data_IF_038331902325
#
_entry.id   IF_038331902325
#
_cell.length_a   1.000
_cell.length_b   1.000
_cell.length_c   1.000
_cell.angle_alpha   90.00
_cell.angle_beta   90.00
_cell.angle_gamma   90.00
#
_symmetry.space_group_name_H-M   'P 1'
#
loop_
_entity.id
_entity.type
_entity.pdbx_description
1 polymer ?
#
# COMPACT_ATOMS: atom_id res chain seq x y z
N UNK A 1 23.06 25.86 -13.57
CA UNK A 1 22.56 27.02 -12.73
C UNK A 1 21.27 26.10 -12.99
N UNK A 2 21.14 26.19 -11.34
CA UNK A 2 19.18 25.14 -11.58
C UNK A 2 18.54 26.47 -11.12
N UNK A 3 17.76 26.10 -11.95
CA UNK A 3 16.65 27.42 -12.05
C UNK A 3 15.87 27.25 -10.87
N UNK A 4 16.00 27.16 -9.31
CA UNK A 4 15.11 26.78 -8.39
C UNK A 4 14.45 28.12 -8.62
N UNK A 5 13.04 28.08 -9.03
CA UNK A 5 12.26 29.30 -8.37
C UNK A 5 12.02 29.22 -6.65
N UNK A 6 12.82 30.49 -5.87
CA UNK A 6 12.07 30.63 -4.86
C UNK A 6 11.08 30.75 -4.35
N UNK A 7 11.16 29.20 -3.37
CA UNK A 7 9.85 29.03 -3.07
C UNK A 7 9.46 30.34 -1.73
N UNK A 8 8.45 31.35 -2.24
CA UNK A 8 8.28 32.39 -0.88
C UNK A 8 7.68 32.35 0.32
N UNK A 9 7.59 30.94 0.57
CA UNK A 9 7.13 30.40 1.90
C UNK A 9 8.04 30.42 2.71
N UNK A 10 8.09 30.86 4.55
CA UNK A 10 8.65 30.07 5.11
C UNK A 10 8.14 29.14 5.93
N UNK A 11 6.47 28.42 5.79
CA UNK A 11 6.12 27.36 6.44
C UNK A 11 5.20 26.87 5.28
N UNK A 12 4.28 26.00 6.11
CA UNK A 12 3.82 24.98 5.16
C UNK A 12 2.36 24.20 5.82
N UNK A 13 1.46 23.89 5.34
CA UNK A 13 0.18 22.85 6.00
C UNK A 13 0.65 21.55 5.73
N UNK A 14 0.53 21.18 7.00
CA UNK A 14 0.82 19.06 7.28
C UNK A 14 -0.55 19.18 7.81
N UNK A 15 -1.24 18.03 7.86
CA UNK A 15 -1.82 16.90 8.94
C UNK A 15 -1.08 16.54 9.89
N UNK A 16 -1.09 16.18 10.77
CA UNK A 16 -0.39 15.28 11.82
C UNK A 16 -0.94 15.98 13.29
N UNK A 17 0.00 15.64 14.33
CA UNK A 17 -0.21 15.29 15.95
C UNK A 17 0.88 15.53 16.29
N UNK A 18 1.23 15.79 17.48
CA UNK A 18 1.71 16.03 18.72
C UNK A 18 2.11 14.88 19.84
N UNK A 19 1.29 14.34 19.65
CA UNK A 19 1.37 13.11 21.13
C UNK A 19 0.83 11.92 20.00
N UNK A 20 0.80 10.47 20.31
CA UNK A 20 0.58 9.32 19.84
C UNK A 20 -1.36 9.13 20.61
N UNK A 21 -2.49 9.16 20.27
CA UNK A 21 -3.79 8.28 20.61
C UNK A 21 -4.46 7.74 19.67
N UNK A 22 -5.32 8.46 19.41
CA UNK A 22 -6.14 8.42 17.74
C UNK A 22 -6.03 9.19 16.85
N UNK A 23 -7.29 8.98 16.00
CA UNK A 23 -7.55 9.74 14.75
C UNK A 23 -8.07 11.37 15.60
N UNK A 24 -8.54 11.67 16.69
CA UNK A 24 -8.28 12.72 17.07
C UNK A 24 -7.42 13.71 17.54
N UNK A 25 -6.27 12.69 18.05
CA UNK A 25 -5.18 14.00 17.71
C UNK A 25 -4.52 14.43 16.52
N UNK A 26 -4.93 14.14 15.04
CA UNK A 26 -5.15 14.65 14.12
C UNK A 26 -5.73 16.09 14.28
N UNK A 27 -4.64 16.81 13.42
CA UNK A 27 -4.85 18.53 13.37
C UNK A 27 -4.07 19.13 12.21
N UNK A 28 -4.83 20.29 11.86
CA UNK A 28 -3.72 20.88 10.91
C UNK A 28 -2.92 21.94 11.18
N UNK A 29 -1.80 21.53 11.14
CA UNK A 29 -0.36 22.48 11.48
C UNK A 29 -0.16 23.81 10.46
N UNK A 30 0.50 24.20 11.49
CA UNK A 30 1.67 25.48 10.34
C UNK A 30 2.91 24.99 10.88
N UNK A 31 3.70 24.09 9.68
CA UNK A 31 5.20 23.75 9.45
C UNK A 31 6.35 24.29 9.43
N UNK A 32 7.24 24.14 9.34
CA UNK A 32 8.86 25.15 8.70
C UNK A 32 8.67 24.09 7.13
N UNK A 33 8.72 24.48 6.06
CA UNK A 33 9.19 23.60 5.14
C UNK A 33 10.57 22.58 5.37
N UNK A 34 10.52 21.88 4.72
CA UNK A 34 11.92 21.07 5.03
C UNK A 34 13.21 21.25 4.25
N UNK A 35 13.92 21.53 4.85
CA UNK A 35 15.43 21.45 4.27
C UNK A 35 16.08 20.38 2.97
N UNK A 36 16.12 20.64 2.45
CA UNK A 36 16.77 19.00 1.71
C UNK A 36 17.88 19.14 1.66
N UNK A 37 18.21 17.76 1.52
CA UNK A 37 20.01 17.15 1.14
C UNK A 37 20.52 17.69 -0.36
N UNK A 38 21.87 17.57 -0.19
CA UNK A 38 22.47 17.77 -1.48
C UNK A 38 21.69 16.73 -2.60
N UNK A 39 21.80 15.44 -1.60
CA UNK A 39 20.87 14.07 -2.97
C UNK A 39 19.24 14.57 -3.15
N UNK A 40 18.37 15.33 -2.78
CA UNK A 40 17.38 15.28 -2.35
C UNK A 40 16.92 16.31 -3.22
N UNK A 41 15.47 16.11 -3.31
CA UNK A 41 13.94 17.28 -4.07
C UNK A 41 13.41 17.59 -2.83
N UNK A 42 12.89 18.82 -3.45
CA UNK A 42 11.59 19.31 -2.35
C UNK A 42 10.49 19.18 -3.80
N UNK A 43 9.48 17.98 -3.38
CA UNK A 43 8.26 18.05 -4.16
C UNK A 43 6.91 18.57 -3.38
N UNK A 44 6.50 19.77 -4.42
CA UNK A 44 5.30 19.98 -4.04
C UNK A 44 4.12 18.88 -4.53
N UNK A 45 3.53 18.71 -3.59
CA UNK A 45 2.60 17.41 -3.25
C UNK A 45 1.27 17.84 -3.82
N UNK A 46 0.73 17.27 -4.66
CA UNK A 46 -0.36 17.62 -5.52
C UNK A 46 -1.77 16.26 -4.88
N UNK A 47 -0.98 15.02 -4.65
CA UNK A 47 -1.92 14.24 -4.13
C UNK A 47 -1.02 13.19 -3.41
N UNK A 48 -1.94 12.62 -1.57
CA UNK A 48 -1.72 11.61 -1.47
C UNK A 48 -2.50 10.81 -1.14
N UNK A 49 -2.38 9.62 -0.90
CA UNK A 49 -3.18 8.79 -0.18
C UNK A 49 -3.25 7.68 1.23
N UNK A 50 -4.10 7.76 1.76
CA UNK A 50 -4.99 6.99 2.74
C UNK A 50 -3.99 5.49 2.94
N UNK A 51 -3.43 4.84 3.87
CA UNK A 51 -3.37 3.32 3.82
C UNK A 51 -3.48 3.40 5.59
N UNK A 52 -3.64 1.78 6.27
CA UNK A 52 -4.06 1.56 7.31
C UNK A 52 -2.50 1.80 8.29
N UNK A 53 -0.88 2.05 7.28
CA UNK A 53 -0.11 2.66 8.35
C UNK A 53 -0.15 3.52 9.24
N UNK A 54 -1.20 4.52 8.72
CA UNK A 54 -1.45 5.95 9.13
C UNK A 54 -2.39 6.10 10.13
N UNK A 55 -3.27 5.29 10.56
CA UNK A 55 -3.55 4.69 11.27
C UNK A 55 -3.00 4.32 12.63
N UNK A 56 -1.99 3.27 12.11
CA UNK A 56 -0.79 2.80 13.09
C UNK A 56 0.06 3.60 13.66
N UNK A 57 0.19 4.22 12.58
CA UNK A 57 1.24 6.07 13.09
C UNK A 57 0.58 6.62 13.89
N UNK A 58 -0.62 6.95 13.89
CA UNK A 58 -1.34 7.47 15.51
C UNK A 58 -1.45 6.97 16.45
N UNK A 59 -1.66 5.55 16.58
CA UNK A 59 -2.18 5.07 17.53
C UNK A 59 -0.98 4.07 18.20
N UNK A 60 0.07 3.66 17.64
CA UNK A 60 1.13 2.38 18.16
C UNK A 60 2.34 2.25 17.36
N UNK A 61 2.86 3.39 16.70
CA UNK A 61 4.32 3.70 16.43
C UNK A 61 5.19 4.52 17.41
N UNK A 62 4.62 4.52 18.46
CA UNK A 62 5.77 5.18 19.59
C UNK A 62 6.92 4.89 20.01
N UNK A 63 7.64 3.82 19.22
CA UNK A 63 8.70 3.85 19.60
C UNK A 63 9.63 4.05 18.32
N UNK A 64 9.05 4.00 17.32
CA UNK A 64 9.69 4.59 15.70
C UNK A 64 9.27 6.57 15.47
N UNK A 65 8.17 6.78 16.52
CA UNK A 65 7.70 8.04 15.97
C UNK A 65 7.94 8.73 17.66
N UNK A 66 9.02 9.69 17.36
CA UNK A 66 9.90 10.40 18.77
C UNK A 66 10.01 11.85 18.42
N UNK A 67 9.87 11.85 17.37
CA UNK A 67 10.24 13.65 16.80
C UNK A 67 8.73 14.39 16.89
N UNK A 68 8.36 15.08 17.25
CA UNK A 68 6.90 16.01 17.11
C UNK A 68 7.35 17.23 16.77
N UNK A 69 5.99 18.03 15.72
CA UNK A 69 4.78 17.26 15.59
C UNK A 69 5.13 16.49 13.90
N UNK A 70 4.83 15.60 13.97
CA UNK A 70 5.16 14.03 13.07
C UNK A 70 3.15 14.29 12.18
N UNK A 71 3.89 14.03 10.92
CA UNK A 71 2.79 13.76 10.24
C UNK A 71 2.97 12.12 8.95
N UNK A 72 1.95 11.97 8.94
CA UNK A 72 1.62 10.95 7.74
C UNK A 72 1.50 10.78 6.40
N UNK A 73 1.40 10.15 5.82
CA UNK A 73 1.25 9.91 4.05
C UNK A 73 2.57 9.29 3.27
N UNK A 74 2.22 8.09 3.38
CA UNK A 74 3.69 7.38 2.76
C UNK A 74 3.33 7.42 1.47
N UNK A 75 2.00 7.37 0.45
CA UNK A 75 2.12 7.39 -0.88
C UNK A 75 1.77 8.31 -1.36
N UNK A 76 2.47 9.57 -2.47
CA UNK A 76 2.49 10.51 -2.69
C UNK A 76 2.89 10.97 -4.04
N UNK A 77 2.73 11.86 -4.78
CA UNK A 77 2.43 12.24 -6.58
C UNK A 77 2.68 13.68 -6.31
N UNK A 78 3.25 14.39 -6.80
CA UNK A 78 3.91 16.22 -7.27
C UNK A 78 4.34 16.05 -8.32
N UNK A 79 5.14 17.62 -7.95
CA UNK A 79 5.69 18.03 -8.79
C UNK A 79 7.35 18.40 -8.41
N UNK A 80 8.36 18.66 -8.74
CA UNK A 80 9.41 19.03 -8.16
C UNK A 80 9.74 20.41 -7.92
N UNK A 81 9.70 21.00 -6.76
CA UNK A 81 9.60 22.23 -6.57
C UNK A 81 11.21 23.12 -6.01
N UNK A 82 11.94 21.79 -5.97
CA UNK A 82 13.58 22.47 -5.95
C UNK A 82 14.86 21.06 -6.11
N UNK A 83 15.57 21.48 -6.35
CA UNK A 83 16.79 20.46 -6.59
C UNK A 83 17.81 20.51 -5.76
N UNK A 84 18.24 19.53 -4.96
CA UNK A 84 19.69 19.69 -4.17
C UNK A 84 20.92 19.69 -5.25
N UNK A 85 21.84 19.51 -4.49
CA UNK A 85 23.06 20.45 -5.52
C UNK A 85 23.90 19.00 -6.13
N UNK A 86 23.63 17.54 -5.64
CA UNK A 86 24.10 16.60 -6.18
C UNK A 86 22.86 15.67 -7.17
N UNK A 87 21.50 16.43 -7.47
CA UNK A 87 21.08 15.51 -7.92
C UNK A 87 20.69 15.61 -9.83
N UNK A 88 21.04 14.72 -10.70
CA UNK A 88 20.83 14.77 -11.66
C UNK A 88 19.60 14.03 -12.40
N UNK A 89 19.74 14.33 -13.41
CA UNK A 89 18.57 14.03 -14.19
C UNK A 89 17.26 14.00 -14.18
N UNK A 90 16.76 15.16 -13.05
CA UNK A 90 15.91 15.50 -12.94
C UNK A 90 15.30 17.12 -13.12
N UNK A 91 14.49 17.90 -13.30
CA UNK A 91 14.29 19.65 -13.79
C UNK A 91 13.05 19.90 -12.52
N UNK A 92 13.02 21.08 -12.21
CA UNK A 92 12.12 21.44 -11.66
C UNK A 92 11.00 21.72 -12.62
N UNK A 93 9.56 21.37 -11.84
CA UNK A 93 8.56 21.14 -12.78
C UNK A 93 8.12 19.44 -13.03
N UNK A 94 9.18 19.03 -12.96
CA UNK A 94 9.01 17.23 -13.51
C UNK A 94 7.81 16.63 -12.59
N UNK A 95 6.93 15.74 -12.92
CA UNK A 95 5.92 15.19 -12.19
C UNK A 95 6.78 13.78 -11.99
N UNK A 96 6.54 13.80 -10.56
CA UNK A 96 7.35 12.67 -9.42
C UNK A 96 6.39 11.73 -8.49
N UNK A 97 6.09 10.67 -9.36
CA UNK A 97 5.46 9.75 -7.74
C UNK A 97 6.70 9.37 -6.76
N UNK A 98 6.21 9.14 -5.20
CA UNK A 98 7.12 9.31 -4.53
C UNK A 98 7.15 7.05 -3.87
N UNK A 99 8.50 6.89 -4.01
CA UNK A 99 8.41 5.54 -3.62
C UNK A 99 8.72 5.52 -2.49
N UNK A 100 7.81 5.24 -1.27
CA UNK A 100 7.46 5.50 0.18
C UNK A 100 8.70 4.80 0.76
N UNK A 101 9.22 3.50 0.28
CA UNK A 101 10.27 2.60 1.34
C UNK A 101 11.65 3.13 0.61
N UNK A 102 12.18 4.00 1.42
CA UNK A 102 13.59 4.56 1.12
C UNK A 102 14.66 3.08 2.11
N UNK A 103 15.29 2.84 1.33
CA UNK A 103 16.37 1.49 1.21
C UNK A 103 17.77 2.17 1.51
N UNK A 104 18.22 1.95 2.42
CA UNK A 104 20.19 2.26 2.38
C UNK A 104 20.95 1.89 1.30
N UNK A 105 20.55 1.21 0.33
CA UNK A 105 21.32 0.94 -0.55
C UNK A 105 22.73 -0.01 -0.80
N UNK A 106 23.33 0.50 0.58
CA UNK A 106 24.43 -0.43 0.38
C UNK A 106 24.84 -1.68 1.57
N UNK A 107 23.70 -2.34 2.02
CA UNK A 107 23.35 -3.75 2.72
C UNK A 107 23.82 -4.89 1.67
N UNK A 108 24.34 -5.84 2.43
CA UNK A 108 23.71 -7.17 1.63
C UNK A 108 22.67 -7.24 0.73
N UNK A 109 21.68 -7.12 1.45
CA UNK A 109 20.46 -7.22 1.03
C UNK A 109 20.07 -6.43 -0.16
N UNK A 110 20.41 -4.88 0.01
CA UNK A 110 20.29 -3.88 -0.80
C UNK A 110 20.94 -4.66 -2.00
N UNK A 111 22.59 -4.75 -1.96
CA UNK A 111 23.24 -5.32 -3.08
C UNK A 111 23.07 -6.57 -3.84
N UNK A 112 21.70 -7.41 -3.24
CA UNK A 112 21.66 -8.73 -3.80
C UNK A 112 19.89 -8.08 -4.51
N UNK A 113 19.77 -7.33 -4.09
CA UNK A 113 18.26 -6.29 -4.70
C UNK A 113 16.95 -7.16 -4.14
N UNK A 114 17.16 -7.12 -2.93
CA UNK A 114 16.00 -7.18 -1.88
C UNK A 114 16.04 -6.19 -0.87
N UNK A 115 15.75 -4.87 -1.80
CA UNK A 115 15.39 -3.71 -0.48
C UNK A 115 14.23 -3.43 0.05
N UNK A 116 13.40 -4.68 0.10
CA UNK A 116 12.21 -4.65 0.88
C UNK A 116 12.74 -5.65 2.26
N UNK A 117 13.77 -6.18 2.09
CA UNK A 117 14.28 -7.01 3.42
C UNK A 117 15.79 -5.77 4.34
N UNK A 118 15.58 -4.22 3.56
CA UNK A 118 16.42 -3.72 4.13
C UNK A 118 16.71 -3.71 5.62
N UNK A 119 17.84 -3.94 6.00
CA UNK A 119 17.80 -3.58 7.77
C UNK A 119 17.73 -2.31 8.31
N UNK A 120 17.98 -1.51 7.28
CA UNK A 120 18.47 0.07 8.15
C UNK A 120 17.07 1.10 6.94
N UNK A 121 15.91 0.70 6.71
CA UNK A 121 14.65 1.42 5.49
C UNK A 121 14.64 2.19 6.61
N UNK A 122 13.81 3.33 6.04
CA UNK A 122 13.26 4.08 6.48
C UNK A 122 11.78 4.04 5.39
N UNK A 123 10.65 4.38 5.78
CA UNK A 123 9.06 4.58 5.37
C UNK A 123 8.52 6.17 5.54
N UNK A 124 8.05 6.31 4.62
CA UNK A 124 7.06 7.88 4.77
C UNK A 124 6.17 7.79 5.67
N UNK A 125 5.80 8.57 6.83
CA UNK A 125 4.89 8.27 7.45
C UNK A 125 4.60 7.03 8.75
N UNK A 126 6.09 6.62 8.92
CA UNK A 126 6.18 5.82 10.01
C UNK A 126 7.81 6.29 10.71
N UNK A 127 8.80 6.39 9.80
CA UNK A 127 9.99 6.87 10.19
C UNK A 127 10.28 8.11 9.97
N UNK A 128 10.01 8.66 8.69
CA UNK A 128 10.13 10.06 8.37
C UNK A 128 9.01 10.59 7.96
N UNK A 129 8.54 11.52 7.93
CA UNK A 129 7.55 12.47 8.17
C UNK A 129 7.33 12.80 6.15
N UNK A 130 5.81 12.23 5.94
CA UNK A 130 4.79 12.20 5.02
C UNK A 130 4.67 12.95 4.35
N UNK A 131 3.76 12.65 2.99
CA UNK A 131 3.20 13.55 2.22
C UNK A 131 1.89 14.61 2.00
N UNK A 132 1.50 14.09 3.76
CA UNK A 132 0.48 15.01 4.21
C UNK A 132 0.90 16.30 4.51
N UNK A 133 1.01 17.01 3.33
CA UNK A 133 1.77 18.06 3.93
C UNK A 133 1.88 18.44 2.33
N UNK A 134 1.80 20.40 2.33
CA UNK A 134 2.37 20.82 0.79
C UNK A 134 3.49 20.67 -0.19
N UNK A 135 4.78 20.24 0.87
CA UNK A 135 6.22 19.69 0.60
C UNK A 135 6.51 18.63 1.43
N UNK A 136 7.52 17.61 0.57
CA UNK A 136 8.20 16.77 0.79
C UNK A 136 9.65 16.61 0.51
N UNK A 137 10.53 16.46 1.15
CA UNK A 137 11.79 16.13 0.74
C UNK A 137 12.25 14.85 0.38
N UNK A 138 12.42 14.26 -0.31
CA UNK A 138 12.71 12.59 -0.90
C UNK A 138 14.39 12.83 -1.45
N UNK A 139 15.17 11.48 -0.71
CA UNK A 139 16.34 11.43 -2.04
C UNK A 139 15.93 11.18 -3.09
N UNK A 140 16.93 11.20 -4.63
CA UNK A 140 16.46 10.92 -6.16
C UNK A 140 16.05 9.64 -5.96
N UNK A 141 16.65 8.52 -5.47
CA UNK A 141 16.95 7.48 -5.91
C UNK A 141 15.45 7.00 -5.50
N UNK A 142 14.73 7.70 -4.66
CA UNK A 142 12.98 7.14 -4.36
C UNK A 142 12.07 8.05 -5.57
N UNK A 143 12.59 8.80 -6.43
CA UNK A 143 11.93 9.46 -7.77
C UNK A 143 11.32 8.86 -8.70
N UNK A 144 9.95 8.70 -8.90
CA UNK A 144 10.11 8.14 -10.82
C UNK A 144 9.05 8.86 -11.45
N UNK A 145 9.28 8.76 -12.65
CA UNK A 145 8.21 9.64 -13.58
C UNK A 145 6.76 9.68 -14.00
N UNK A 146 6.14 10.26 -13.27
CA UNK A 146 4.67 10.46 -14.07
C UNK A 146 4.21 10.75 -15.26
N UNK A 147 3.86 9.48 -15.84
CA UNK A 147 3.43 10.45 -17.53
C UNK A 147 2.61 11.59 -17.86
N UNK A 148 3.01 12.22 -18.75
CA UNK A 148 1.89 13.23 -18.92
C UNK A 148 0.88 13.67 -18.45
N UNK A 149 0.16 12.74 -19.28
CA UNK A 149 -1.16 12.65 -19.15
C UNK A 149 -1.49 12.07 -17.92
N UNK A 150 -1.31 11.25 -17.06
CA UNK A 150 -1.44 10.31 -15.78
C UNK A 150 -1.78 11.62 -15.07
N UNK A 151 -3.02 11.40 -13.89
CA UNK A 151 -3.78 11.89 -12.97
C UNK A 151 -2.61 12.20 -11.83
N UNK A 152 -2.66 12.87 -11.11
CA UNK A 152 -1.79 12.82 -9.76
C UNK A 152 -2.31 12.07 -8.64
N UNK A 153 -3.66 11.79 -8.56
CA UNK A 153 -4.85 11.33 -7.67
C UNK A 153 -4.64 9.47 -7.95
N UNK A 154 -4.69 10.02 -9.48
CA UNK A 154 -4.57 8.32 -9.67
C UNK A 154 -2.96 7.55 -9.41
N UNK A 155 -1.68 8.57 -9.30
CA UNK A 155 -0.39 8.14 -9.24
C UNK A 155 -0.80 7.65 -7.79
N UNK A 156 -0.64 8.62 -6.82
CA UNK A 156 -1.03 8.75 -5.41
C UNK A 156 -1.67 7.44 -4.92
N UNK A 157 -2.36 6.86 -5.75
CA UNK A 157 -2.84 5.76 -4.99
C UNK A 157 -2.41 4.18 -5.23
N UNK A 158 -1.13 4.72 -5.73
CA UNK A 158 -0.24 3.21 -6.12
C UNK A 158 1.00 2.98 -5.60
N UNK A 159 1.81 3.72 -4.77
CA UNK A 159 2.89 2.95 -4.55
C UNK A 159 2.62 1.65 -3.26
N UNK A 160 1.97 2.48 -2.40
CA UNK A 160 2.05 1.20 -1.15
C UNK A 160 1.43 -0.12 -1.23
N UNK A 161 0.15 0.62 -2.06
CA UNK A 161 -1.26 -0.79 -2.20
C UNK A 161 -0.29 -2.05 -3.49
N UNK A 162 -0.29 -1.13 -4.77
CA UNK A 162 0.18 -1.71 -5.77
C UNK A 162 1.31 -2.73 -5.05
N UNK A 163 2.47 -1.93 -5.20
CA UNK A 163 3.89 -2.43 -4.19
C UNK A 163 3.61 -4.03 -3.76
N UNK A 164 2.80 -3.73 -2.45
CA UNK A 164 2.83 -5.00 -1.43
C UNK A 164 1.96 -5.72 -2.14
N UNK A 165 0.85 -5.69 -3.03
CA UNK A 165 0.03 -6.68 -4.02
C UNK A 165 1.24 -6.98 -5.10
N UNK A 166 1.86 -6.54 -5.63
CA UNK A 166 2.93 -6.83 -6.56
C UNK A 166 3.92 -7.91 -5.86
N UNK A 167 4.80 -7.62 -4.96
CA UNK A 167 5.52 -8.60 -4.27
C UNK A 167 5.00 -9.14 -4.11
N UNK A 168 3.87 -9.42 -3.11
CA UNK A 168 3.33 -10.96 -2.63
C UNK A 168 3.17 -11.83 -3.52
N UNK A 169 2.36 -11.18 -4.60
CA UNK A 169 1.40 -12.64 -5.73
C UNK A 169 2.70 -12.39 -6.59
N UNK A 170 3.45 -11.52 -7.21
CA UNK A 170 4.37 -11.58 -8.65
C UNK A 170 5.65 -12.26 -8.03
N UNK A 171 6.10 -12.10 -7.06
CA UNK A 171 7.47 -12.19 -6.77
C UNK A 171 7.62 -13.27 -5.40
N UNK A 172 6.96 -13.18 -4.20
CA UNK A 172 6.64 -14.36 -3.08
C UNK A 172 5.85 -15.67 -3.50
N UNK A 173 4.72 -15.59 -4.22
CA UNK A 173 3.85 -16.99 -4.31
C UNK A 173 4.23 -17.21 -5.20
N UNK A 174 5.05 -17.09 -6.37
CA UNK A 174 5.28 -17.13 -8.01
C UNK A 174 3.88 -17.47 -8.39
N UNK A 175 2.67 -16.97 -8.39
CA UNK A 175 1.35 -17.17 -8.96
C UNK A 175 1.34 -18.17 -10.27
N UNK A 176 0.89 -19.00 -10.37
CA UNK A 176 0.27 -19.63 -11.61
C UNK A 176 -0.93 -19.24 -12.44
N UNK A 177 -1.13 -19.31 -13.64
CA UNK A 177 -2.29 -19.72 -14.51
C UNK A 177 -3.43 -20.36 -13.99
N UNK A 178 -2.76 -21.65 -13.99
CA UNK A 178 -4.01 -22.64 -13.35
C UNK A 178 -3.66 -22.85 -12.14
N UNK A 179 -4.01 -21.59 -10.91
CA UNK A 179 -3.62 -21.43 -9.70
C UNK A 179 -5.00 -21.07 -9.49
N UNK A 180 -6.19 -21.56 -8.42
CA UNK A 180 -7.16 -21.17 -8.03
C UNK A 180 -6.69 -20.12 -7.06
N UNK A 181 -6.72 -19.14 -6.56
CA UNK A 181 -6.62 -18.00 -5.56
C UNK A 181 -8.06 -17.63 -4.70
N UNK A 182 -7.56 -17.68 -3.28
CA UNK A 182 -8.59 -16.28 -2.75
C UNK A 182 -7.80 -15.47 -2.18
N UNK A 183 -8.62 -14.46 -2.15
CA UNK A 183 -7.84 -13.22 -1.77
C UNK A 183 -8.75 -12.71 -0.65
N UNK A 184 -8.32 -12.77 1.08
CA UNK A 184 -9.09 -11.82 2.01
C UNK A 184 -8.20 -10.41 2.36
N UNK A 185 -9.79 -10.08 2.50
CA UNK A 185 -9.47 -8.34 1.99
C UNK A 185 -9.52 -7.82 0.60
N UNK A 186 -10.44 -8.30 -0.08
CA UNK A 186 -10.14 -8.02 -1.48
C UNK A 186 -10.46 -6.75 -1.62
N UNK A 187 -11.86 -5.99 -1.32
CA UNK A 187 -12.12 -4.59 -1.30
C UNK A 187 -11.31 -3.76 -0.99
N UNK A 188 -9.98 -3.55 -0.15
CA UNK A 188 -8.81 -2.68 0.41
C UNK A 188 -8.45 -2.93 -0.84
N UNK A 189 -6.91 -1.38 -0.42
CA UNK A 189 -6.03 -0.54 -1.57
C UNK A 189 -5.45 -1.79 -1.99
N UNK A 190 -5.03 -2.74 -1.00
CA UNK A 190 -3.99 -4.34 -1.31
C UNK A 190 -4.78 -5.21 -1.73
N UNK A 191 -6.19 -5.31 -1.75
CA UNK A 191 -7.00 -6.26 -2.05
C UNK A 191 -7.40 -6.12 -3.52
N UNK A 192 -8.02 -4.85 -4.17
CA UNK A 192 -8.41 -4.49 -5.12
C UNK A 192 -6.71 -4.37 -6.36
N UNK A 193 -5.57 -4.22 -6.12
CA UNK A 193 -4.36 -4.65 -6.73
C UNK A 193 -4.03 -6.08 -6.61
N UNK A 194 -4.27 -6.62 -6.12
CA UNK A 194 -4.72 -8.37 -5.88
C UNK A 194 -5.00 -8.99 -7.09
N UNK A 195 -6.98 -8.72 -7.05
CA UNK A 195 -7.45 -8.86 -7.74
C UNK A 195 -6.62 -8.82 -9.08
N UNK A 196 -6.63 -7.62 -9.57
CA UNK A 196 -6.36 -7.00 -10.92
C UNK A 196 -5.07 -7.43 -11.44
N UNK A 197 -3.95 -8.00 -10.72
CA UNK A 197 -2.78 -9.01 -10.54
C UNK A 197 -2.71 -10.03 -10.83
N UNK A 198 -4.18 -10.61 -10.24
CA UNK A 198 -4.34 -11.80 -10.78
C UNK A 198 -5.12 -11.93 -12.13
N UNK A 199 -6.11 -11.19 -12.44
CA UNK A 199 -6.67 -11.39 -13.55
C UNK A 199 -5.83 -10.94 -14.81
N UNK A 200 -5.23 -9.43 -14.86
CA UNK A 200 -4.82 -8.78 -15.60
C UNK A 200 -3.31 -9.18 -15.96
N UNK A 201 -2.63 -9.55 -15.52
CA UNK A 201 -0.82 -10.19 -15.29
C UNK A 201 -0.90 -11.41 -15.07
N UNK A 202 -1.54 -11.99 -14.61
CA UNK A 202 -1.46 -13.61 -14.30
C UNK A 202 -2.47 -14.65 -15.10
N UNK A 203 -3.38 -14.24 -15.64
CA UNK A 203 -4.90 -14.81 -15.71
C UNK A 203 -4.79 -15.85 -14.99
N UNK A 204 -5.19 -16.00 -13.75
CA UNK A 204 -5.44 -17.02 -12.94
C UNK A 204 -6.89 -17.95 -13.00
N UNK A 205 -6.79 -19.17 -13.37
CA UNK A 205 -7.96 -19.59 -13.59
C UNK A 205 -9.31 -19.37 -12.80
N UNK A 206 -9.25 -19.50 -11.64
CA UNK A 206 -10.41 -19.21 -10.39
C UNK A 206 -10.23 -18.06 -9.18
N UNK A 207 -11.07 -16.93 -9.42
CA UNK A 207 -10.54 -16.12 -8.10
C UNK A 207 -12.13 -15.62 -7.68
N UNK A 208 -11.53 -16.35 -5.90
CA UNK A 208 -12.20 -15.89 -4.83
C UNK A 208 -12.09 -15.04 -4.43
N UNK A 209 -13.16 -13.99 -3.50
CA UNK A 209 -12.42 -12.98 -2.79
C UNK A 209 -13.82 -12.51 -1.69
N UNK A 210 -13.13 -12.67 -0.68
CA UNK A 210 -14.02 -11.88 0.39
C UNK A 210 -14.39 -10.45 0.51
N UNK A 211 -15.65 -10.31 1.12
CA UNK A 211 -16.48 -9.02 1.84
C UNK A 211 -16.93 -9.20 2.77
N UNK A 212 -17.72 -7.93 2.93
CA UNK A 212 -18.54 -7.93 4.69
C UNK A 212 -19.59 -6.92 3.84
N UNK A 213 -19.66 -6.92 2.67
CA UNK A 213 -21.57 -6.29 2.30
C UNK A 213 -21.61 -6.36 0.75
N UNK A 214 -22.56 -6.18 0.41
CA UNK A 214 -23.00 -6.51 -1.63
C UNK A 214 -23.50 -5.31 -1.93
N UNK A 215 -22.85 -4.02 -1.27
CA UNK A 215 -22.16 -2.94 -2.36
C UNK A 215 -20.79 -3.12 -2.15
N UNK A 216 -19.37 -3.60 -1.91
CA UNK A 216 -18.31 -4.12 -1.74
C UNK A 216 -18.64 -5.28 -2.46
N UNK A 217 -19.18 -6.34 -2.46
CA UNK A 217 -19.36 -7.26 -3.69
C UNK A 217 -19.59 -6.89 -5.11
N UNK A 218 -20.30 -5.83 -5.25
CA UNK A 218 -20.51 -5.37 -6.88
C UNK A 218 -19.35 -4.83 -7.56
N UNK A 219 -18.50 -4.04 -6.35
CA UNK A 219 -17.06 -3.39 -7.24
C UNK A 219 -16.42 -4.99 -7.30
N UNK A 220 -16.04 -6.20 -6.71
CA UNK A 220 -14.97 -6.99 -6.97
C UNK A 220 -15.71 -7.54 -8.13
N UNK A 221 -17.09 -7.78 -7.91
CA UNK A 221 -17.50 -8.63 -9.64
C UNK A 221 -17.51 -7.79 -10.70
N UNK A 222 -17.11 -6.54 -10.69
CA UNK A 222 -16.94 -5.58 -12.17
C UNK A 222 -15.50 -5.88 -12.23
N UNK A 223 -15.15 -6.19 -11.13
CA UNK A 223 -13.33 -6.28 -11.75
C UNK A 223 -12.91 -7.44 -12.09
N UNK A 224 -13.95 -8.85 -11.91
CA UNK A 224 -13.88 -9.67 -12.59
C UNK A 224 -13.30 -10.93 -11.45
N UNK A 225 -14.04 -10.90 -10.77
CA UNK A 225 -13.83 -11.94 -9.72
C UNK A 225 -15.08 -12.88 -9.98
N UNK A 226 -14.77 -14.30 -9.92
CA UNK A 226 -15.57 -15.46 -10.13
C UNK A 226 -16.44 -15.50 -8.75
N UNK A 227 -16.02 -15.78 -7.87
CA UNK A 227 -16.69 -16.29 -6.80
C UNK A 227 -16.68 -15.37 -5.22
N UNK A 228 -17.29 -14.09 -5.29
CA UNK A 228 -17.62 -13.35 -3.69
C UNK A 228 -18.07 -13.89 -3.05
N UNK A 229 -17.81 -13.86 -1.77
CA UNK A 229 -18.07 -14.57 -0.48
C UNK A 229 -18.10 -13.53 0.20
N UNK A 230 -19.16 -12.99 1.11
CA UNK A 230 -19.83 -12.21 2.08
C UNK A 230 -19.32 -12.65 3.48
N UNK A 231 -18.22 -12.74 3.96
CA UNK A 231 -17.79 -12.87 4.98
C UNK A 231 -18.99 -12.74 6.47
N UNK A 232 -19.62 -12.11 6.42
CA UNK A 232 -20.38 -10.98 7.26
C UNK A 232 -22.16 -12.53 7.06
N UNK A 233 -22.10 -13.42 6.15
CA UNK A 233 -23.21 -14.33 6.20
C UNK A 233 -22.78 -15.40 6.07
N UNK A 234 -21.55 -15.82 5.88
CA UNK A 234 -21.34 -17.34 6.14
C UNK A 234 -19.68 -17.34 6.11
N UNK A 235 -19.25 -18.21 6.64
CA UNK A 235 -17.81 -18.89 6.77
C UNK A 235 -17.25 -19.34 5.08
N UNK A 236 -16.06 -18.13 5.66
CA UNK A 236 -15.29 -18.37 3.84
C UNK A 236 -14.86 -19.94 3.32
N UNK A 237 -14.33 -20.43 4.66
CA UNK A 237 -13.43 -21.84 4.52
C UNK A 237 -14.50 -22.37 4.01
N UNK A 238 -15.61 -22.53 4.27
CA UNK A 238 -16.90 -23.38 3.85
C UNK A 238 -17.11 -23.32 2.92
N UNK A 239 -17.67 -21.84 2.65
CA UNK A 239 -18.03 -21.74 1.08
C UNK A 239 -17.13 -21.85 -0.02
N UNK A 240 -15.48 -21.56 0.28
CA UNK A 240 -15.05 -22.41 -0.48
C UNK A 240 -14.86 -23.53 -0.63
N UNK A 241 -14.74 -24.54 0.57
CA UNK A 241 -15.07 -26.19 0.34
C UNK A 241 -15.86 -26.62 -0.41
N UNK A 242 -17.32 -25.98 -0.33
CA UNK A 242 -18.39 -25.90 -1.14
C UNK A 242 -18.27 -26.00 -2.87
N UNK A 243 -17.72 -24.54 -3.01
CA UNK A 243 -17.20 -24.25 -4.38
C UNK A 243 -16.04 -24.94 -4.65
N UNK A 244 -14.90 -25.82 -4.20
CA UNK A 244 -14.19 -26.28 -4.93
C UNK A 244 -14.65 -27.95 -4.71
N UNK A 245 -15.85 -28.44 -4.44
CA UNK A 245 -16.25 -29.82 -4.16
C UNK A 245 -15.47 -30.80 -3.36
N UNK A 246 -15.27 -30.12 -2.30
CA UNK A 246 -13.98 -30.38 -1.47
C UNK A 246 -12.71 -30.41 -1.47
N UNK A 247 -12.59 -29.75 -2.52
CA UNK A 247 -10.55 -29.85 -2.82
C UNK A 247 -10.19 -28.51 -2.04
N UNK A 248 -10.43 -27.31 -1.64
CA UNK A 248 -9.83 -26.14 -1.76
C UNK A 248 -9.17 -25.50 -2.53
N UNK A 249 -8.94 -24.37 -2.52
CA UNK A 249 -7.68 -23.63 -3.39
C UNK A 249 -5.99 -23.69 -3.13
N UNK A 250 -5.40 -23.48 -4.54
CA UNK A 250 -4.04 -23.01 -4.29
C UNK A 250 -3.47 -22.81 -3.76
N UNK A 251 -3.79 -21.01 -3.50
CA UNK A 251 -3.26 -20.21 -2.80
C UNK A 251 -4.55 -19.20 -1.81
N UNK A 252 -3.84 -18.20 -0.90
CA UNK A 252 -4.63 -17.66 -0.22
C UNK A 252 -3.77 -16.38 -0.17
N UNK A 253 -4.28 -15.65 -0.18
CA UNK A 253 -3.41 -13.92 -0.29
C UNK A 253 -4.28 -13.27 1.23
N UNK A 254 -4.03 -13.39 2.18
CA UNK A 254 -4.47 -13.12 3.12
C UNK A 254 -3.20 -11.50 3.89
N UNK A 255 -4.23 -9.81 3.78
CA UNK A 255 -3.57 -9.17 4.52
C UNK A 255 -4.48 -8.54 5.37
N UNK A 256 -5.19 -9.14 6.53
CA UNK A 256 -6.05 -9.20 7.39
C UNK A 256 -5.70 -9.55 8.47
N UNK A 257 -5.17 -10.99 8.83
CA UNK A 257 -4.66 -11.62 9.79
C UNK A 257 -5.83 -11.76 10.81
N UNK A 258 -5.51 -11.72 12.29
CA UNK A 258 -6.24 -12.30 12.87
C UNK A 258 -7.34 -13.53 13.18
N UNK A 259 -9.00 -13.26 13.10
CA UNK A 259 -9.77 -14.26 13.19
C UNK A 259 -9.83 -14.77 11.61
N UNK A 260 -9.27 -14.32 10.77
CA UNK A 260 -9.36 -14.44 9.41
C UNK A 260 -7.75 -15.80 9.21
N UNK A 261 -7.13 -16.33 9.88
CA UNK A 261 -5.84 -16.56 9.99
C UNK A 261 -6.34 -17.95 9.38
N UNK A 262 -6.63 -18.74 10.50
CA UNK A 262 -7.34 -20.41 10.54
C UNK A 262 -7.99 -20.62 9.91
N UNK A 263 -9.28 -19.84 9.65
CA UNK A 263 -10.30 -20.24 7.95
C UNK A 263 -9.67 -19.72 6.79
N UNK A 264 -8.21 -18.91 6.52
CA UNK A 264 -7.52 -19.28 5.73
C UNK A 264 -6.62 -20.21 5.27
N UNK A 265 -6.33 -20.81 6.53
CA UNK A 265 -5.84 -22.10 6.01
C UNK A 265 -6.61 -23.19 5.97
N UNK A 266 -7.74 -23.18 6.34
CA UNK A 266 -8.98 -24.31 5.98
C UNK A 266 -9.37 -24.16 4.64
N UNK A 267 -9.31 -22.87 3.91
CA UNK A 267 -9.59 -22.99 2.44
C UNK A 267 -8.25 -23.27 1.78
N UNK A 268 -7.53 -23.73 2.20
CA UNK A 268 -6.37 -24.03 1.06
C UNK A 268 -6.67 -25.81 1.10
N UNK A 269 -5.86 -26.61 -0.08
CA UNK A 269 -5.98 -27.38 -0.37
C UNK A 269 -4.57 -28.31 0.20
N UNK A 270 -4.66 -29.73 0.28
CA UNK A 270 -3.13 -30.18 0.56
C UNK A 270 -1.97 -29.53 -0.48
N UNK A 271 -0.89 -29.17 0.55
CA UNK A 271 0.28 -28.61 -0.19
C UNK A 271 -0.19 -27.35 -1.13
N UNK A 272 -1.29 -26.36 -0.06
CA UNK A 272 -1.40 -24.88 -0.96
C UNK A 272 -0.62 -23.93 -0.20
N UNK A 273 -0.80 -22.55 -0.41
CA UNK A 273 -0.01 -21.83 0.08
C UNK A 273 -0.50 -20.29 0.60
N UNK A 274 -0.52 -20.36 1.37
CA UNK A 274 -0.94 -19.53 2.50
C UNK A 274 0.49 -18.00 2.63
N UNK A 275 -0.05 -16.71 1.81
CA UNK A 275 0.56 -15.50 1.53
C UNK A 275 -0.09 -14.42 2.51
N UNK A 276 0.84 -14.24 2.91
CA UNK A 276 0.76 -13.14 3.92
C UNK A 276 1.40 -11.49 3.62
N UNK A 277 0.85 -10.81 4.20
CA UNK A 277 1.04 -9.26 3.79
C UNK A 277 0.45 -8.18 4.50
N UNK A 278 0.14 -8.67 5.57
CA UNK A 278 -0.72 -7.78 6.61
C UNK A 278 -1.48 -8.46 7.58
N UNK A 279 -1.45 -7.48 8.42
CA UNK A 279 -2.44 -8.05 9.69
C UNK A 279 -3.53 -7.25 10.61
N UNK A 280 -4.13 -6.38 9.52
CA UNK A 280 -5.06 -5.18 10.23
C UNK A 280 -6.17 -5.86 10.89
N UNK A 281 -6.40 -6.70 11.53
CA UNK A 281 -7.47 -7.37 12.33
C UNK A 281 -6.67 -7.80 13.56
N UNK A 282 -5.55 -7.81 13.63
CA UNK A 282 -4.37 -8.61 14.93
C UNK A 282 -3.14 -9.44 14.31
N UNK A 283 -1.81 -9.01 14.55
CA UNK A 283 -0.64 -9.49 14.23
C UNK A 283 -0.99 -10.80 15.06
N UNK A 284 -1.32 -11.45 15.89
CA UNK A 284 -1.21 -12.54 17.05
C UNK A 284 -1.94 -13.71 16.79
N UNK A 285 -2.58 -14.13 15.90
CA UNK A 285 -3.62 -15.14 15.67
C UNK A 285 -2.96 -16.60 16.13
N UNK A 286 -3.93 -18.00 17.37
CA UNK A 286 -3.70 -18.31 17.57
C UNK A 286 -3.29 -19.65 16.24
N UNK A 287 -2.70 -20.57 15.77
CA UNK A 287 -2.26 -21.72 14.64
C UNK A 287 -2.36 -22.54 15.44
N UNK A 288 -3.52 -23.67 14.47
CA UNK A 288 -3.28 -25.26 14.86
C UNK A 288 -1.90 -25.74 13.82
N UNK A 289 -1.07 -25.95 14.14
CA UNK A 289 -0.30 -26.74 13.75
C UNK A 289 -0.74 -27.75 12.96
N UNK A 290 -1.16 -28.53 13.53
CA UNK A 290 -1.47 -30.13 12.37
C UNK A 290 -2.33 -29.67 11.07
N UNK A 291 -2.86 -28.15 10.90
CA UNK A 291 -2.98 -27.55 10.03
C UNK A 291 -2.11 -27.58 8.88
N UNK A 292 -0.84 -27.01 9.62
CA UNK A 292 0.10 -26.69 9.00
C UNK A 292 1.06 -27.88 8.37
N UNK A 293 1.20 -28.89 9.12
CA UNK A 293 2.12 -29.87 8.69
C UNK A 293 1.28 -31.21 8.42
N UNK A 294 -0.06 -31.54 8.68
CA UNK A 294 -0.76 -32.52 8.19
C UNK A 294 -0.90 -32.69 6.68
N UNK A 295 -1.37 -31.20 6.23
CA UNK A 295 -1.70 -30.84 4.75
C UNK A 295 -0.76 -30.42 4.60
N UNK A 296 0.62 -30.12 4.60
CA UNK A 296 1.82 -29.96 4.16
C UNK A 296 1.86 -28.33 3.29
N UNK A 297 1.13 -27.41 4.05
CA UNK A 297 0.98 -26.37 3.88
C UNK A 297 2.33 -25.04 3.94
N UNK A 298 2.12 -24.56 3.13
CA UNK A 298 3.21 -23.54 2.90
C UNK A 298 2.91 -21.99 3.75
N UNK A 299 3.26 -21.45 4.06
CA UNK A 299 3.32 -19.74 4.48
C UNK A 299 4.15 -18.98 4.28
N UNK A 300 3.90 -17.91 3.19
CA UNK A 300 5.20 -16.86 2.72
C UNK A 300 4.44 -15.49 2.99
N UNK A 301 5.21 -15.10 3.95
CA UNK A 301 5.50 -13.55 4.07
C UNK A 301 5.91 -12.90 3.25
N UNK A 302 5.18 -11.57 2.81
CA UNK A 302 5.82 -10.48 2.17
C UNK A 302 5.58 -9.21 2.69
N UNK A 303 6.43 -8.68 2.35
CA UNK A 303 6.48 -6.49 3.12
C UNK A 303 6.73 -6.13 1.79
N UNK A 304 6.05 -5.10 1.71
CA UNK A 304 6.13 -3.70 0.60
C UNK A 304 7.07 -4.34 -0.35
N UNK A 305 7.89 -3.93 -1.19
CA UNK A 305 8.57 -4.14 -2.81
C UNK A 305 9.98 -4.34 -2.43
N UNK A 306 10.61 -4.60 -3.96
CA UNK A 306 12.19 -3.92 -3.77
C UNK A 306 12.32 -3.38 -5.32
N UNK A 307 13.53 -2.92 -5.28
CA UNK A 307 13.13 -1.31 -6.45
C UNK A 307 12.61 -2.37 -7.75
N UNK A 308 13.32 -3.07 -7.95
CA UNK A 308 12.55 -4.09 -9.55
C UNK A 308 11.25 -4.34 -9.41
N UNK A 309 10.69 -5.23 -8.37
CA UNK A 309 9.25 -5.28 -8.33
C UNK A 309 8.37 -3.74 -8.43
N UNK A 310 8.83 -2.43 -7.58
CA UNK A 310 8.50 -1.21 -7.80
C UNK A 310 7.97 -0.97 -9.35
N UNK A 311 9.25 -0.88 -9.98
CA UNK A 311 9.45 -0.80 -11.50
C UNK A 311 8.56 -1.67 -12.23
N UNK A 312 8.49 -3.27 -12.59
CA UNK A 312 8.07 -3.65 -12.72
C UNK A 312 5.97 -3.60 -12.97
N UNK A 313 5.92 -3.20 -11.87
CA UNK A 313 4.43 -2.91 -10.65
C UNK A 313 4.33 -1.62 -11.97
N UNK A 314 4.89 -0.50 -11.49
CA UNK A 314 4.72 1.29 -12.17
C UNK A 314 4.42 0.71 -13.87
N UNK A 315 5.34 -0.31 -14.64
CA UNK A 315 5.24 -0.97 -16.44
C UNK A 315 3.81 -1.44 -16.30
N UNK A 316 3.05 -1.62 -15.23
CA UNK A 316 1.58 -2.34 -15.73
C UNK A 316 0.33 -1.55 -15.42
N UNK A 317 1.02 -0.13 -14.28
CA UNK A 317 -0.28 0.41 -13.97
C UNK A 317 0.10 1.31 -15.30
N UNK A 318 1.51 2.05 -15.85
CA UNK A 318 1.41 3.06 -17.17
C UNK A 318 0.91 1.97 -18.12
N UNK A 319 0.58 1.44 -18.20
CA UNK A 319 0.13 0.37 -19.77
C UNK A 319 -1.29 0.04 -19.14
N UNK A 320 -2.13 0.59 -18.08
CA UNK A 320 -3.21 0.15 -18.34
C UNK A 320 -3.75 -1.42 -17.38
N UNK A 321 -3.14 -2.06 -17.28
CA UNK A 321 -3.42 -3.62 -16.65
C UNK A 321 -3.73 -3.59 -15.30
N UNK A 322 -3.03 -2.11 -14.39
CA UNK A 322 -3.20 -1.88 -13.21
C UNK A 322 -3.78 -0.65 -13.11
N UNK A 323 -5.23 -0.34 -12.35
CA UNK A 323 -5.55 0.66 -11.93
C UNK A 323 -5.84 1.22 -10.87
N UNK A 324 -5.95 2.17 -10.07
CA UNK A 324 -6.18 2.49 -8.86
C UNK A 324 -7.90 2.61 -9.01
N UNK A 325 -8.28 1.47 -7.70
CA UNK A 325 -9.82 2.14 -7.56
C UNK A 325 -9.82 3.17 -6.26
N UNK A 326 -9.99 4.18 -6.57
CA UNK A 326 -10.38 5.34 -5.49
C UNK A 326 -11.77 5.86 -5.43
N UNK A 327 -12.15 5.07 -4.19
CA UNK A 327 -13.59 5.63 -3.48
C UNK A 327 -13.59 6.74 -3.60
N UNK A 328 -12.66 7.64 -3.17
CA UNK A 328 -13.19 9.47 -3.32
C UNK A 328 -11.62 9.81 -2.88
N UNK A 329 -12.12 11.25 -3.09
CA UNK A 329 -10.70 12.32 -2.90
C UNK A 329 -11.72 13.33 -2.37
N UNK A 330 -10.20 13.90 -1.33
CA UNK A 330 -10.82 14.98 -0.15
C UNK A 330 -9.37 16.28 -0.11
N UNK A 331 -10.32 17.71 0.02
CA UNK A 331 -8.66 18.70 0.01
C UNK A 331 -7.98 17.99 1.11
N UNK A 332 -6.87 18.12 1.42
CA UNK A 332 -5.80 18.07 2.77
C UNK A 332 -6.68 18.66 3.64
N UNK A 333 -8.01 19.57 3.99
CA UNK A 333 -8.10 20.06 5.17
C UNK A 333 -9.62 19.10 5.55
N UNK A 334 -10.00 18.49 4.80
CA UNK A 334 -10.96 16.79 5.35
C UNK A 334 -10.24 16.21 5.29
N UNK A 335 -9.36 15.99 5.87
CA UNK A 335 -8.35 14.81 6.55
C UNK A 335 -9.37 13.82 7.06
N UNK A 336 -9.86 14.69 8.13
CA UNK A 336 -10.59 14.41 9.29
C UNK A 336 -12.13 13.13 8.67
N UNK A 337 -12.96 13.68 7.74
CA UNK A 337 -13.46 12.81 7.37
C UNK A 337 -13.02 11.27 6.49
N UNK A 338 -11.74 11.70 5.57
CA UNK A 338 -11.15 10.48 5.11
C UNK A 338 -10.58 9.15 6.24
N UNK A 339 -10.16 9.91 7.29
CA UNK A 339 -9.21 9.01 8.52
C UNK A 339 -10.63 8.52 9.13
N UNK A 340 -11.23 9.07 9.54
CA UNK A 340 -13.27 8.61 9.73
C UNK A 340 -13.54 7.26 9.56
N UNK A 341 -13.76 7.99 8.29
CA UNK A 341 -14.14 6.54 6.95
C UNK A 341 -13.04 5.34 7.26
N UNK A 342 -11.77 5.57 6.97
CA UNK A 342 -10.86 4.36 7.01
C UNK A 342 -10.58 3.66 8.35
N UNK A 343 -10.88 4.54 9.72
CA UNK A 343 -10.81 4.37 10.96
C UNK A 343 -12.21 2.89 11.26
N UNK A 344 -13.61 3.79 10.62
CA UNK A 344 -14.72 2.51 10.76
C UNK A 344 -14.90 1.28 9.00
N UNK A 345 -13.51 1.45 9.22
CA UNK A 345 -13.56 0.69 7.62
C UNK A 345 -14.72 0.43 6.52
N UNK A 346 -15.38 1.60 6.41
CA UNK A 346 -16.40 1.92 5.72
C UNK A 346 -15.32 2.50 4.09
N UNK A 347 -14.65 1.78 3.51
CA UNK A 347 -13.86 2.30 2.50
C UNK A 347 -13.43 0.64 1.93
N UNK A 348 -13.43 0.87 0.37
CA UNK A 348 -12.89 0.29 -0.58
C UNK A 348 -12.14 1.33 -1.56
N UNK A 349 -10.87 0.15 -2.17
CA UNK A 349 -9.99 0.95 -3.00
C UNK A 349 -9.03 1.86 -1.81
N UNK A 350 -9.16 2.94 -2.31
CA UNK A 350 -8.62 4.03 -1.87
C UNK A 350 -8.66 5.27 -1.67
N UNK A 351 -8.44 6.19 -0.65
CA UNK A 351 -8.96 7.71 -0.15
C UNK A 351 -7.87 8.29 -0.26
N UNK A 352 -7.74 9.73 -0.94
CA UNK A 352 -7.06 10.66 -1.40
C UNK A 352 -6.91 11.62 -1.00
N UNK A 353 -6.25 12.44 -0.41
CA UNK A 353 -6.50 13.75 -0.07
C UNK A 353 -5.17 14.57 -1.30
N UNK A 354 -6.40 15.85 -1.98
CA UNK A 354 -5.39 16.85 -2.94
C UNK A 354 -5.24 17.70 -2.38
N UNK A 355 -4.13 18.62 -3.19
CA UNK A 355 -3.61 19.81 -2.35
C UNK A 355 -3.73 20.72 -4.19
N UNK A 356 -4.17 21.69 -4.20
CA UNK A 356 -4.32 22.93 -5.50
C UNK A 356 -3.27 23.30 -5.39
#
# INVERSE_FOLDING_TARGET
>A
MSDNAPIEADSMAAVGFHEHGDIDQLELLDVPIPEIDTDEVLVDVKATALNHQDLFAVRELDHYITDYPFWGGGDTAGVIAALGEDVEGWSVGDRVLVNSRIACGECDLCLAGEQSMCRNFQVYGEHRRGGYAEYLDVPERNLHAIPEEYDFTRAAAVPIAAGCAWRALATRAELHPSDELLIVGATGGVGTYAVQIARNVFDVETLYATTSSEEKAAVLRDMGVDHVINYAEESFDSAVWELTDGQGVDAVFNTVGGDTWVPSMRALRNGGRLIVSGATAGPNPETELRLVFMRQLEVVGSTSHSHTDFTQMLEKVWGDDLEPVIQETYPLEGYAEAFEKMANRDVYGKLVLTQE
#
